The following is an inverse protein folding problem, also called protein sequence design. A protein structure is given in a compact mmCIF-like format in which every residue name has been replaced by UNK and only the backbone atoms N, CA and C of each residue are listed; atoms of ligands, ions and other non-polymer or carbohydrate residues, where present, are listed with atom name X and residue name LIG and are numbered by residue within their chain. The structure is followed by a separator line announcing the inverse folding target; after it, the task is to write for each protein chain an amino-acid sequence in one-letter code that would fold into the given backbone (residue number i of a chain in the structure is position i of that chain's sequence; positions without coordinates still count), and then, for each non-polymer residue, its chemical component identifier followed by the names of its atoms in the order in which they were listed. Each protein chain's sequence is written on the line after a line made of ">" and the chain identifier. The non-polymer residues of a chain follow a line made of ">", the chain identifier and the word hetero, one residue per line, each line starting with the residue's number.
data_IF_439428134203
#
_entry.id   IF_439428134203
#
_cell.length_a   1.000
_cell.length_b   1.000
_cell.length_c   1.000
_cell.angle_alpha   90.00
_cell.angle_beta   90.00
_cell.angle_gamma   90.00
#
_symmetry.space_group_name_H-M   'P 1'
#
loop_
_entity.id
_entity.type
_entity.pdbx_description
1 polymer ?
#
# COMPACT_ATOMS: atom_id res chain seq x y z
N UNK A 1 -36.68 -5.65 -2.93
CA UNK A 1 -35.11 -6.05 -4.11
C UNK A 1 -34.16 -5.38 -3.22
N UNK A 2 -32.92 -5.56 -2.91
CA UNK A 2 -31.84 -5.26 -2.20
C UNK A 2 -31.21 -4.92 -3.70
N UNK A 3 -30.51 -3.78 -3.38
CA UNK A 3 -29.49 -3.07 -4.80
C UNK A 3 -27.98 -3.74 -4.40
N UNK A 4 -27.32 -4.11 -5.92
CA UNK A 4 -26.41 -4.75 -5.54
C UNK A 4 -25.40 -4.16 -5.51
N UNK A 5 -24.16 -4.32 -4.57
CA UNK A 5 -22.74 -3.38 -4.13
C UNK A 5 -22.43 -2.98 -5.63
N UNK A 6 -22.21 -1.70 -5.70
CA UNK A 6 -21.16 -0.70 -6.62
C UNK A 6 -19.96 -1.81 -7.14
N UNK A 7 -20.05 -2.20 -8.57
CA UNK A 7 -18.75 -2.90 -8.82
C UNK A 7 -17.43 -2.17 -8.78
N UNK A 8 -16.26 -2.97 -8.33
CA UNK A 8 -15.20 -2.90 -7.68
C UNK A 8 -14.66 -2.18 -8.86
N UNK A 9 -13.46 -1.33 -8.79
CA UNK A 9 -13.19 -0.55 -9.91
C UNK A 9 -11.59 -1.38 -10.04
N UNK A 10 -11.05 -1.58 -11.30
CA UNK A 10 -10.12 -2.39 -11.45
C UNK A 10 -8.73 -2.39 -10.96
N UNK A 11 -8.04 -3.29 -11.37
CA UNK A 11 -6.27 -2.96 -11.09
C UNK A 11 -6.28 -1.78 -11.76
N UNK A 12 -5.85 -1.78 -12.81
CA UNK A 12 -5.76 -0.78 -13.86
C UNK A 12 -6.19 0.86 -13.44
N UNK A 13 -7.10 0.61 -13.12
CA UNK A 13 -7.80 1.94 -12.28
C UNK A 13 -7.19 2.74 -11.24
N UNK A 14 -6.93 1.36 -10.14
CA UNK A 14 -6.54 1.89 -9.08
C UNK A 14 -5.17 2.28 -9.55
N UNK A 15 -4.35 1.40 -10.17
CA UNK A 15 -2.38 2.01 -10.40
C UNK A 15 -2.95 3.68 -10.90
N UNK A 16 -4.00 4.31 -11.67
CA UNK A 16 -4.12 5.23 -12.69
C UNK A 16 -4.51 6.03 -11.61
N UNK A 17 -5.27 6.20 -10.70
CA UNK A 17 -6.18 6.72 -9.86
C UNK A 17 -5.95 7.03 -8.66
N UNK A 18 -5.30 6.29 -7.94
CA UNK A 18 -4.78 6.11 -6.38
C UNK A 18 -3.71 5.93 -6.17
N UNK A 19 -2.52 5.10 -6.69
CA UNK A 19 -1.42 4.53 -6.74
C UNK A 19 -0.36 5.65 -6.58
N UNK A 20 -0.63 7.00 -7.69
CA UNK A 20 0.47 8.38 -7.73
C UNK A 20 0.32 8.39 -6.45
N UNK A 21 -0.71 9.14 -6.01
CA UNK A 21 -1.08 9.71 -4.68
C UNK A 21 -0.75 8.63 -3.50
N UNK A 22 -1.03 7.66 -3.40
CA UNK A 22 -0.39 6.69 -2.11
C UNK A 22 0.95 7.00 -2.42
N UNK A 23 1.86 6.76 -3.80
CA UNK A 23 3.23 7.35 -3.66
C UNK A 23 4.13 8.22 -3.15
N UNK A 24 3.30 9.54 -3.05
CA UNK A 24 3.29 10.56 -2.99
C UNK A 24 3.06 11.11 -1.62
N UNK A 25 2.07 10.98 -1.39
CA UNK A 25 2.18 10.35 0.65
C UNK A 25 3.65 9.57 1.65
N UNK A 26 3.79 8.45 0.49
CA UNK A 26 4.45 7.38 1.40
C UNK A 26 6.51 8.00 1.05
N UNK A 27 6.22 8.84 -0.07
CA UNK A 27 7.45 9.58 -0.68
C UNK A 27 8.09 10.82 0.59
N UNK A 28 6.59 11.17 1.24
CA UNK A 28 7.04 12.85 2.46
C UNK A 28 7.48 12.17 3.17
N UNK A 29 7.13 10.58 3.28
CA UNK A 29 7.08 10.16 4.90
C UNK A 29 8.93 9.16 4.57
N UNK A 30 9.03 8.70 3.52
CA UNK A 30 10.41 7.66 3.28
C UNK A 30 11.40 8.53 2.99
N UNK A 31 12.26 8.37 3.01
CA UNK A 31 13.34 9.27 2.55
C UNK A 31 14.65 8.54 2.41
N UNK A 32 15.20 8.82 1.56
CA UNK A 32 16.90 8.39 1.85
C UNK A 32 17.96 7.91 2.96
N UNK A 33 17.36 9.11 3.73
CA UNK A 33 17.98 9.30 5.00
C UNK A 33 17.77 8.32 5.69
N UNK A 34 16.16 7.94 6.29
CA UNK A 34 15.64 7.39 7.29
C UNK A 34 15.25 5.75 6.66
N UNK A 35 15.39 6.01 5.28
CA UNK A 35 15.28 4.17 4.94
C UNK A 35 15.95 3.51 5.28
N UNK A 36 15.37 2.49 5.75
CA UNK A 36 15.58 0.85 6.93
C UNK A 36 16.12 -0.04 5.69
N UNK A 37 15.14 -0.62 5.38
CA UNK A 37 15.10 -2.01 4.29
C UNK A 37 13.72 -2.15 3.89
N UNK A 38 13.62 -3.03 2.50
CA UNK A 38 12.31 -3.48 2.33
C UNK A 38 11.96 -4.71 2.68
N UNK A 39 10.97 -4.93 2.64
CA UNK A 39 9.77 -6.87 2.19
C UNK A 39 9.22 -6.38 1.28
N UNK A 40 9.32 -7.82 0.70
CA UNK A 40 8.42 -7.82 -0.59
C UNK A 40 8.70 -7.37 -1.54
N UNK A 41 8.85 -8.29 -3.20
CA UNK A 41 9.04 -7.43 -4.08
C UNK A 41 7.65 -6.97 -4.69
N UNK A 42 7.41 -5.75 -5.28
CA UNK A 42 5.89 -5.34 -6.06
C UNK A 42 5.87 -6.34 -6.74
N UNK A 43 4.14 -7.06 -6.52
CA UNK A 43 3.68 -8.32 -7.55
C UNK A 43 2.27 -7.79 -7.73
N UNK A 44 1.61 -8.41 -8.75
CA UNK A 44 0.42 -8.33 -9.09
C UNK A 44 -0.04 -10.18 -9.33
N UNK A 45 -0.81 -10.53 -8.21
CA UNK A 45 -1.12 -11.93 -8.25
C UNK A 45 -2.63 -11.98 -9.18
N UNK A 46 -2.92 -13.30 -10.12
CA UNK A 46 -4.28 -13.34 -10.55
C UNK A 46 -4.93 -14.51 -9.93
N UNK A 47 -5.93 -14.16 -9.53
CA UNK A 47 -6.39 -16.29 -9.07
C UNK A 47 -7.71 -15.82 -9.30
N UNK A 48 -8.45 -17.10 -9.17
CA UNK A 48 -10.18 -17.17 -9.16
C UNK A 48 -11.08 -17.13 -7.61
N UNK A 49 -11.69 -16.04 -7.89
CA UNK A 49 -12.64 -15.70 -6.77
C UNK A 49 -13.86 -15.93 -7.17
N UNK A 50 -15.23 -16.95 -6.89
CA UNK A 50 -16.20 -17.24 -7.02
C UNK A 50 -16.61 -17.37 -8.60
N UNK A 51 -15.77 -17.74 -9.60
CA UNK A 51 -15.66 -18.26 -10.77
C UNK A 51 -15.04 -17.08 -12.02
N UNK A 52 -14.75 -16.02 -10.96
CA UNK A 52 -14.46 -14.70 -11.74
C UNK A 52 -13.12 -14.56 -11.53
N UNK A 53 -12.16 -14.62 -12.78
CA UNK A 53 -10.57 -13.96 -12.53
C UNK A 53 -10.42 -12.81 -12.18
N UNK A 54 -9.58 -12.85 -10.84
CA UNK A 54 -9.27 -11.05 -9.73
C UNK A 54 -8.04 -11.13 -9.71
N UNK A 55 -7.31 -9.96 -9.18
CA UNK A 55 -5.95 -9.76 -9.37
C UNK A 55 -5.97 -8.96 -7.98
N UNK A 56 -4.80 -9.53 -7.34
CA UNK A 56 -4.20 -8.87 -6.15
C UNK A 56 -2.80 -8.07 -6.11
N UNK A 57 -2.89 -6.56 -6.03
CA UNK A 57 -1.55 -6.05 -6.16
C UNK A 57 -0.90 -5.29 -4.79
N UNK A 58 0.71 -5.60 -4.67
CA UNK A 58 1.17 -5.93 -3.44
C UNK A 58 2.30 -5.17 -3.61
N UNK A 59 2.26 -3.64 -3.10
CA UNK A 59 3.52 -3.06 -3.08
C UNK A 59 4.88 -3.64 -2.23
N UNK A 60 5.75 -2.91 -2.41
CA UNK A 60 6.80 -2.99 -1.80
C UNK A 60 6.84 -2.77 -0.06
N UNK A 61 7.38 -3.08 1.07
CA UNK A 61 6.99 -2.41 2.50
C UNK A 61 8.15 -2.35 2.72
N UNK A 62 7.70 -0.88 3.10
CA UNK A 62 9.38 -0.09 3.55
C UNK A 62 9.19 -0.25 4.75
N UNK A 63 10.61 -0.25 5.18
CA UNK A 63 10.80 0.34 6.88
C UNK A 63 11.56 1.00 6.74
N UNK A 64 11.75 2.42 7.77
CA UNK A 64 12.04 3.76 8.17
C UNK A 64 12.02 4.07 9.48
N UNK A 65 12.67 5.00 9.70
CA UNK A 65 13.37 5.19 11.22
C UNK A 65 12.18 6.51 11.94
N UNK A 66 11.43 7.39 10.99
CA UNK A 66 10.60 8.34 11.21
C UNK A 66 9.54 7.75 12.35
N UNK A 67 9.26 7.84 13.36
CA UNK A 67 8.14 7.13 14.40
C UNK A 67 7.37 8.38 15.44
N UNK A 68 7.43 9.45 14.12
CA UNK A 68 6.22 10.47 14.82
C UNK A 68 4.92 10.26 14.40
N UNK A 69 3.89 9.19 14.96
CA UNK A 69 2.85 8.48 14.70
C UNK A 69 2.20 9.98 14.14
N UNK A 70 1.77 10.73 14.87
CA UNK A 70 0.89 11.87 14.52
C UNK A 70 1.28 12.50 12.83
N UNK A 71 2.80 12.93 12.58
CA UNK A 71 3.25 13.04 11.36
C UNK A 71 2.92 11.86 10.10
N UNK A 72 3.23 11.00 10.50
CA UNK A 72 2.48 10.14 9.44
C UNK A 72 1.29 9.64 9.55
N UNK A 73 0.33 9.88 10.35
CA UNK A 73 -1.24 10.07 10.13
C UNK A 73 -1.85 10.73 9.49
N UNK A 74 -0.96 12.22 9.48
CA UNK A 74 -1.43 13.45 9.23
C UNK A 74 -1.10 13.57 7.73
N UNK A 75 0.24 12.92 7.21
CA UNK A 75 0.71 12.97 5.65
C UNK A 75 -0.41 12.23 5.05
N UNK A 76 -0.57 10.91 5.60
CA UNK A 76 -1.07 10.03 4.61
C UNK A 76 -2.86 10.32 4.74
N UNK A 77 -3.60 11.41 5.64
CA UNK A 77 -4.25 11.82 5.61
C UNK A 77 -4.51 12.99 4.53
N UNK A 78 -3.61 13.72 4.58
CA UNK A 78 -3.56 15.06 3.80
C UNK A 78 -3.90 14.25 2.05
N UNK A 79 -3.49 13.10 1.82
CA UNK A 79 -3.32 12.28 0.42
C UNK A 79 -4.64 11.77 0.70
N UNK A 80 -4.90 11.21 1.21
CA UNK A 80 -5.93 10.15 0.86
C UNK A 80 -7.39 9.95 1.41
N UNK A 81 -7.19 10.83 2.35
CA UNK A 81 -8.77 10.99 2.46
C UNK A 81 -9.74 11.95 1.64
N UNK A 82 -9.29 12.83 0.76
CA UNK A 82 -9.80 13.20 -0.47
C UNK A 82 -9.66 12.43 -1.30
N UNK A 83 -9.36 11.01 -1.60
CA UNK A 83 -9.32 10.33 -2.35
C UNK A 83 -10.52 8.96 -1.99
N UNK A 84 -11.62 9.40 -0.91
CA UNK A 84 -12.29 8.60 -0.20
C UNK A 84 -11.71 7.09 0.37
N UNK A 85 -10.44 7.19 1.05
CA UNK A 85 -10.44 6.56 2.11
C UNK A 85 -10.65 7.03 3.40
N UNK A 86 -11.03 5.63 4.40
CA UNK A 86 -11.26 5.82 6.06
C UNK A 86 -10.26 5.45 6.40
N UNK A 87 -9.86 5.78 7.69
CA UNK A 87 -8.92 5.72 8.95
C UNK A 87 -9.38 4.76 10.05
N UNK A 88 -8.78 3.89 9.96
CA UNK A 88 -8.85 2.83 11.30
C UNK A 88 -7.44 2.69 11.78
N UNK A 89 -7.90 2.95 13.13
CA UNK A 89 -6.47 3.33 14.20
C UNK A 89 -6.67 1.80 15.23
N UNK A 90 -5.51 1.00 15.65
CA UNK A 90 -5.67 0.14 16.80
C UNK A 90 -4.03 0.74 17.48
N UNK A 91 -4.08 0.23 18.52
CA UNK A 91 -2.95 0.31 19.60
C UNK A 91 -2.93 -1.30 20.51
N UNK A 92 -1.78 -1.87 20.39
CA UNK A 92 -1.81 -2.41 21.41
C UNK A 92 -0.01 -2.83 21.77
N UNK A 93 0.66 -3.45 22.76
CA UNK A 93 1.53 -3.81 23.47
C UNK A 93 1.84 -5.37 22.78
N UNK A 94 3.09 -5.46 22.24
CA UNK A 94 3.85 -7.05 21.94
C UNK A 94 4.61 -6.80 22.53
N UNK A 95 5.73 -7.38 23.45
CA UNK A 95 7.11 -7.51 23.55
C UNK A 95 7.18 -6.44 24.63
N UNK A 96 6.78 -6.08 25.22
CA UNK A 96 6.87 -4.97 25.90
C UNK A 96 6.56 -3.38 25.06
N UNK A 97 6.81 -3.63 23.82
CA UNK A 97 6.49 -2.25 22.56
C UNK A 97 5.54 -1.99 22.67
N UNK A 98 5.29 -0.81 22.28
CA UNK A 98 4.02 -0.07 22.19
C UNK A 98 3.63 -0.19 20.54
N UNK A 99 2.45 -0.76 19.55
CA UNK A 99 2.28 -0.69 18.57
C UNK A 99 0.69 0.31 18.01
N UNK A 100 1.74 1.12 17.09
CA UNK A 100 0.33 1.91 16.63
C UNK A 100 0.49 1.79 15.25
N UNK A 101 -0.98 1.04 14.96
CA UNK A 101 -1.55 0.36 13.51
C UNK A 101 -2.09 1.64 12.75
N UNK A 102 -2.03 2.20 11.59
CA UNK A 102 -2.72 2.66 10.80
C UNK A 102 -3.14 1.98 9.43
N UNK A 103 -4.86 1.58 9.65
CA UNK A 103 -5.24 1.16 7.96
C UNK A 103 -5.96 2.48 7.23
N UNK A 104 -5.92 2.64 6.02
CA UNK A 104 -6.51 3.61 5.55
C UNK A 104 -6.91 2.49 4.27
N UNK A 105 -8.27 2.50 4.22
CA UNK A 105 -9.42 1.62 3.89
C UNK A 105 -10.10 2.35 2.55
N UNK A 106 -10.09 1.87 1.11
CA UNK A 106 -10.70 2.52 0.18
C UNK A 106 -11.68 1.05 -0.33
N UNK A 107 -13.10 1.41 -0.45
CA UNK A 107 -13.79 -0.01 -0.63
C UNK A 107 -14.18 0.06 -1.86
N UNK A 108 -14.27 1.05 -2.71
CA UNK A 108 -14.25 1.28 -4.21
C UNK A 108 -13.47 0.16 -5.03
N UNK A 109 -11.84 0.56 -4.52
CA UNK A 109 -11.10 -0.01 -5.18
C UNK A 109 -9.99 -1.47 -4.41
N UNK A 110 -11.01 -1.71 -3.53
CA UNK A 110 -10.40 -2.98 -2.46
C UNK A 110 -9.59 -2.60 -2.55
N UNK A 111 -8.83 -0.90 -1.96
CA UNK A 111 -7.61 -1.03 -1.67
C UNK A 111 -7.15 -0.62 -0.21
N UNK A 112 -6.01 -1.26 0.61
CA UNK A 112 -5.51 -0.63 2.05
C UNK A 112 -4.13 -0.28 1.40
N UNK A 113 -4.04 1.15 2.25
CA UNK A 113 -2.81 1.94 3.08
C UNK A 113 -2.44 1.16 4.48
N UNK A 114 -1.37 0.86 4.90
CA UNK A 114 -0.92 0.26 5.96
C UNK A 114 0.13 1.01 6.35
N UNK A 115 0.05 1.56 7.59
CA UNK A 115 1.58 1.83 8.47
C UNK A 115 1.49 1.58 9.68
N UNK A 116 2.42 0.86 9.83
CA UNK A 116 2.89 0.35 11.52
C UNK A 116 3.90 1.01 11.93
N UNK A 117 3.71 1.61 13.10
CA UNK A 117 4.89 1.86 13.86
C UNK A 117 5.08 1.42 15.30
N UNK A 118 6.21 0.78 15.31
CA UNK A 118 6.62 -0.15 16.79
C UNK A 118 7.34 1.09 17.73
N UNK A 119 6.81 1.75 18.47
CA UNK A 119 7.50 2.64 19.17
C UNK A 119 8.88 2.72 19.57
N UNK A 120 9.99 3.53 19.50
CA UNK A 120 11.11 3.32 19.75
C UNK A 120 12.28 2.21 18.72
N UNK A 121 11.35 1.86 17.97
CA UNK A 121 12.39 0.67 17.07
C UNK A 121 12.37 1.23 15.80
N UNK A 122 11.15 1.14 14.65
CA UNK A 122 10.94 1.58 13.47
C UNK A 122 9.32 1.50 12.94
N UNK A 123 8.74 2.38 11.67
CA UNK A 123 7.83 2.49 10.85
C UNK A 123 7.82 1.67 9.87
N UNK A 124 6.81 1.18 9.35
CA UNK A 124 7.00 0.15 7.95
C UNK A 124 5.29 0.56 7.45
N UNK A 125 5.39 0.28 6.41
CA UNK A 125 4.24 0.82 5.65
C UNK A 125 4.50 0.04 3.92
N UNK A 126 3.26 0.36 3.35
CA UNK A 126 2.63 -0.72 1.98
C UNK A 126 1.37 -0.56 1.73
N UNK A 127 0.83 -0.85 0.68
CA UNK A 127 -0.20 -0.81 0.07
C UNK A 127 -0.65 -1.71 -0.67
N UNK A 128 -1.95 -2.23 -0.79
CA UNK A 128 -2.20 -3.48 -1.54
C UNK A 128 -3.66 -3.27 -2.08
N UNK A 129 -4.16 -3.87 -3.35
CA UNK A 129 -5.48 -4.54 -3.55
C UNK A 129 -5.90 -6.08 -3.25
N UNK A 130 -7.33 -6.18 -3.05
CA UNK A 130 -7.54 -7.51 -3.08
C UNK A 130 -9.14 -7.68 -3.55
N UNK A 131 -8.55 -9.23 -4.84
CA UNK A 131 -10.12 -9.41 -5.57
C UNK A 131 -10.31 -8.47 -6.53
N UNK A 132 -9.48 -7.39 -7.05
CA UNK A 132 -9.85 -6.53 -8.49
C UNK A 132 -10.34 -7.01 -9.77
N UNK A 133 -10.69 -6.66 -10.62
CA UNK A 133 -11.14 -6.73 -11.45
C UNK A 133 -10.15 -6.36 -12.74
N UNK A 134 -10.08 -7.12 -13.98
CA UNK A 134 -9.19 -5.78 -15.14
C UNK A 134 -10.57 -5.52 -15.89
N UNK A 135 -10.04 -4.08 -16.34
CA UNK A 135 -10.78 -3.50 -17.37
C UNK A 135 -10.42 -3.93 -19.18
N UNK A 136 -9.48 -4.58 -19.03
CA UNK A 136 -9.36 -5.10 -20.13
C UNK A 136 -8.39 -4.42 -21.21
N UNK A 137 -7.81 -3.07 -20.53
CA UNK A 137 -7.40 -2.39 -21.11
C UNK A 137 -5.48 -3.03 -21.16
N UNK A 138 -5.38 -4.06 -20.55
CA UNK A 138 -4.22 -4.24 -20.34
C UNK A 138 -4.16 -6.00 -20.66
N UNK A 139 -3.48 -6.68 -21.99
CA UNK A 139 -3.77 -7.56 -21.62
C UNK A 139 -2.70 -9.04 -20.72
N UNK A 140 -2.46 -8.60 -20.14
CA UNK A 140 -1.97 -9.47 -18.75
C UNK A 140 -1.54 -7.97 -17.89
N UNK A 141 -2.41 -8.22 -16.64
CA UNK A 141 -2.16 -7.15 -15.53
C UNK A 141 -1.24 -7.52 -14.60
N UNK A 142 -0.71 -8.93 -14.52
CA UNK A 142 0.34 -9.21 -13.67
C UNK A 142 1.90 -8.83 -14.23
N UNK A 143 1.77 -8.30 -15.31
CA UNK A 143 2.97 -7.57 -15.59
C UNK A 143 2.75 -5.95 -15.76
N UNK A 144 1.78 -5.46 -14.74
CA UNK A 144 2.35 -3.85 -14.76
C UNK A 144 3.20 -3.78 -13.15
N UNK A 145 4.35 -4.25 -13.69
CA UNK A 145 5.35 -4.19 -12.60
C UNK A 145 6.12 -2.53 -12.48
N UNK A 146 6.20 -1.59 -11.63
CA UNK A 146 6.97 -0.48 -10.97
C UNK A 146 6.77 0.48 -12.58
N UNK A 147 5.58 0.61 -12.60
CA UNK A 147 5.22 1.63 -13.54
C UNK A 147 6.03 2.98 -13.20
N UNK A 148 6.35 3.48 -14.29
CA UNK A 148 7.31 5.14 -14.21
C UNK A 148 6.35 5.76 -13.20
N UNK A 149 7.57 6.01 -12.13
CA UNK A 149 6.94 7.25 -11.12
C UNK A 149 6.95 6.46 -10.08
N UNK A 150 7.16 4.86 -9.57
CA UNK A 150 6.48 4.27 -8.83
C UNK A 150 7.35 4.15 -7.70
N UNK A 151 8.66 3.93 -8.15
CA UNK A 151 10.12 4.27 -7.16
C UNK A 151 10.74 5.04 -7.16
N UNK A 152 10.76 5.55 -5.59
CA UNK A 152 11.74 6.52 -5.37
C UNK A 152 13.09 6.78 -6.31
N UNK A 153 13.51 8.06 -6.38
CA UNK A 153 14.37 7.98 -7.35
C UNK A 153 15.98 7.81 -6.42
N UNK A 154 15.69 7.19 -5.30
CA UNK A 154 17.15 7.33 -4.59
C UNK A 154 17.29 5.32 -4.05
N UNK A 155 15.87 4.73 -4.39
CA UNK A 155 15.82 3.74 -3.91
C UNK A 155 16.77 2.70 -5.35
N UNK A 156 17.58 1.64 -4.75
CA UNK A 156 18.35 1.07 -5.14
C UNK A 156 17.72 -0.22 -5.64
N UNK A 157 17.52 -0.41 -6.97
CA UNK A 157 16.73 -1.43 -7.41
C UNK A 157 17.23 -2.63 -7.41
N UNK A 158 18.59 -2.43 -7.23
CA UNK A 158 19.53 -3.90 -6.84
C UNK A 158 19.53 -4.35 -5.15
N UNK A 159 18.99 -3.65 -4.61
CA UNK A 159 18.90 -4.37 -3.20
C UNK A 159 17.92 -5.21 -3.05
N UNK A 160 18.65 -6.72 -2.26
CA UNK A 160 17.53 -7.12 -1.97
C UNK A 160 16.48 -7.35 -0.64
N UNK A 161 15.33 -7.79 -0.97
CA UNK A 161 14.57 -8.04 0.33
C UNK A 161 15.03 -8.06 1.61
N UNK A 162 14.74 -7.49 2.79
CA UNK A 162 14.97 -7.99 3.74
C UNK A 162 14.43 -9.44 4.33
N UNK A 163 15.07 -10.28 4.79
CA UNK A 163 14.50 -11.54 5.15
C UNK A 163 14.87 -12.87 4.19
N UNK A 164 15.59 -12.50 3.01
CA UNK A 164 16.12 -13.29 2.05
C UNK A 164 17.59 -13.50 2.25
N UNK A 165 17.86 -14.60 3.01
CA UNK A 165 19.50 -14.88 2.98
C UNK A 165 19.78 -15.07 1.52
#
# INVERSE_FOLDING_TARGET
>A
MTPSAPPVKSVEAFQHDLEPTIIAARNELVTAENFMAYKYNYSIARYMDDGKTVYSLHSRMFFFTELDTDLIRDTYNKHLLPLGFELSEDRWTSNGVEIVDYLWINEEYHAVVSATTRLGEQTSTYYYTQGTPSDGSTSDPTQLLDQPGRIPDWFDPNLPPAGQG
#
